data_IF_616405443919
#
_entry.id   IF_616405443919
#
_cell.length_a   1.000
_cell.length_b   1.000
_cell.length_c   1.000
_cell.angle_alpha   90.00
_cell.angle_beta   90.00
_cell.angle_gamma   90.00
#
_symmetry.space_group_name_H-M   'P 1'
#
loop_
_entity.id
_entity.type
_entity.pdbx_description
1 polymer ?
#
# COMPACT_ATOMS: atom_id res chain seq x y z
N UNK A 1 -11.03 23.82 -9.91
CA UNK A 1 -10.45 23.66 -8.81
C UNK A 1 -9.11 23.77 -8.84
N UNK A 2 -8.39 24.86 -7.44
CA UNK A 2 -7.09 24.94 -7.48
C UNK A 2 -5.98 24.07 -8.09
N UNK A 3 -4.39 24.59 -8.29
CA UNK A 3 -3.47 23.80 -8.73
C UNK A 3 -3.12 23.06 -7.16
N UNK A 4 -3.38 23.71 -6.51
CA UNK A 4 -2.61 23.31 -4.95
C UNK A 4 -3.78 21.83 -4.52
N UNK A 5 -4.74 21.89 -4.74
CA UNK A 5 -5.44 21.05 -4.65
C UNK A 5 -5.48 19.74 -5.56
N UNK A 6 -5.17 20.04 -6.64
CA UNK A 6 -4.69 18.99 -7.48
C UNK A 6 -3.47 18.50 -7.23
N UNK A 7 -2.38 18.63 -7.02
CA UNK A 7 -0.88 18.22 -6.42
C UNK A 7 -1.55 17.34 -4.65
N UNK A 8 -2.21 18.07 -3.84
CA UNK A 8 -2.59 17.30 -2.80
C UNK A 8 -3.44 16.10 -3.10
N UNK A 9 -4.24 15.71 -4.23
CA UNK A 9 -5.15 15.25 -4.66
C UNK A 9 -3.90 13.74 -4.78
N UNK A 10 -2.84 13.79 -5.54
CA UNK A 10 -2.07 13.02 -5.97
C UNK A 10 -0.95 12.80 -5.28
N UNK A 11 -0.58 13.24 -3.90
CA UNK A 11 0.39 13.12 -2.94
C UNK A 11 -0.23 12.20 -2.27
N UNK A 12 -1.64 12.56 -1.41
CA UNK A 12 -2.83 11.57 -0.48
C UNK A 12 -2.91 10.03 -1.87
N UNK A 13 -2.75 10.27 -3.20
CA UNK A 13 -2.81 9.16 -3.76
C UNK A 13 -2.00 8.52 -3.53
N UNK A 14 -0.45 9.16 -3.71
CA UNK A 14 0.87 8.45 -3.57
C UNK A 14 0.89 7.76 -2.16
N UNK A 15 0.81 8.19 -0.86
CA UNK A 15 0.93 8.27 0.23
C UNK A 15 -0.35 6.86 0.74
N UNK A 16 -1.64 6.93 0.15
CA UNK A 16 -2.48 5.63 -0.08
C UNK A 16 -2.02 4.47 -0.24
N UNK A 17 -0.89 4.79 -2.03
CA UNK A 17 -0.38 3.57 -2.49
C UNK A 17 0.79 2.96 -1.68
N UNK A 18 1.50 3.74 -0.69
CA UNK A 18 2.96 3.57 0.08
C UNK A 18 2.02 3.25 1.53
N UNK A 19 0.94 3.21 1.45
CA UNK A 19 0.27 2.57 2.89
C UNK A 19 -0.21 1.13 2.24
N UNK A 20 -0.73 0.98 1.33
CA UNK A 20 -0.81 -0.44 0.50
C UNK A 20 0.02 -1.46 0.42
N UNK A 21 1.30 -0.76 0.25
CA UNK A 21 2.55 -1.25 0.02
C UNK A 21 3.35 -1.92 1.44
N UNK A 22 3.27 -1.26 2.68
CA UNK A 22 3.53 -0.88 4.04
C UNK A 22 3.08 -2.74 4.57
N UNK A 23 1.71 -3.17 3.82
CA UNK A 23 1.38 -4.99 4.17
C UNK A 23 1.94 -5.52 3.92
N UNK A 24 3.24 -5.37 2.61
CA UNK A 24 3.40 -6.69 2.08
C UNK A 24 5.00 -6.66 3.29
N UNK A 25 5.01 -6.07 4.13
CA UNK A 25 6.32 -5.87 5.33
C UNK A 25 5.28 -7.05 6.48
N UNK A 26 4.33 -7.37 6.14
CA UNK A 26 3.54 -8.41 7.07
C UNK A 26 3.76 -10.09 6.49
N UNK A 27 3.86 -10.30 5.66
CA UNK A 27 4.03 -11.83 5.18
C UNK A 27 5.84 -12.14 5.28
N UNK A 28 6.75 -10.96 4.97
CA UNK A 28 8.17 -10.75 5.01
C UNK A 28 8.65 -11.12 6.47
N UNK A 29 7.83 -10.68 7.91
CA UNK A 29 8.22 -11.17 8.94
C UNK A 29 7.25 -12.62 9.04
N UNK A 30 6.29 -13.13 8.28
CA UNK A 30 5.55 -13.88 8.95
C UNK A 30 6.78 -15.40 8.11
N UNK A 31 7.28 -15.14 7.05
CA UNK A 31 8.11 -16.35 6.75
C UNK A 31 9.75 -16.44 6.94
N UNK A 32 9.70 -15.57 8.01
CA UNK A 32 10.94 -15.81 9.20
C UNK A 32 10.73 -17.05 9.89
N UNK A 33 9.75 -17.07 10.36
CA UNK A 33 9.82 -18.35 11.13
C UNK A 33 9.21 -19.74 10.57
N UNK A 34 9.15 -19.47 9.19
CA UNK A 34 9.20 -21.02 8.52
C UNK A 34 10.83 -21.22 8.10
N UNK A 35 11.73 -20.67 8.83
CA UNK A 35 13.41 -20.94 8.09
C UNK A 35 14.44 -21.48 8.88
N UNK A 36 13.05 -22.82 10.01
CA UNK A 36 14.34 -23.16 11.10
C UNK A 36 13.66 -23.97 11.52
N UNK A 37 14.18 -25.27 10.81
CA UNK A 37 13.58 -26.71 11.79
C UNK A 37 15.15 -27.17 12.14
N UNK A 38 15.97 -26.93 11.43
CA UNK A 38 17.46 -27.32 12.12
C UNK A 38 18.49 -26.64 12.64
N UNK A 39 18.73 -25.60 12.52
CA UNK A 39 19.84 -24.46 13.33
C UNK A 39 19.54 -23.19 13.81
N UNK A 40 18.55 -22.64 15.12
CA UNK A 40 18.32 -21.16 14.80
C UNK A 40 19.34 -20.54 15.36
N UNK A 41 19.75 -19.85 14.05
CA UNK A 41 21.10 -18.78 13.95
C UNK A 41 20.30 -17.46 14.74
N UNK A 42 20.27 -17.08 16.18
CA UNK A 42 19.72 -16.19 16.65
C UNK A 42 20.19 -14.48 16.56
N UNK A 43 21.61 -14.70 15.95
CA UNK A 43 21.71 -13.25 15.57
C UNK A 43 21.23 -12.93 14.05
N UNK A 44 21.07 -14.16 13.07
CA UNK A 44 20.70 -13.75 12.08
C UNK A 44 19.43 -13.13 12.15
N UNK A 45 18.42 -14.10 12.59
CA UNK A 45 17.30 -13.57 13.04
C UNK A 45 17.01 -12.22 13.66
N UNK A 46 17.23 -12.06 14.52
CA UNK A 46 17.66 -10.62 15.23
C UNK A 46 17.99 -9.61 14.09
N UNK A 47 18.73 -9.30 13.50
CA UNK A 47 19.06 -8.97 12.33
C UNK A 47 18.16 -8.94 11.10
N UNK A 48 17.73 -9.79 10.71
CA UNK A 48 16.42 -9.52 9.86
C UNK A 48 15.27 -8.99 10.36
N UNK A 49 15.33 -9.48 11.65
CA UNK A 49 13.65 -8.71 12.36
C UNK A 49 14.18 -7.17 12.59
N UNK A 50 15.11 -6.40 13.00
CA UNK A 50 15.47 -4.96 12.99
C UNK A 50 15.78 -4.19 11.26
N UNK A 51 15.84 -4.97 10.70
CA UNK A 51 15.94 -4.43 8.86
C UNK A 51 14.21 -4.46 8.71
N UNK A 52 13.31 -5.61 8.98
CA UNK A 52 12.03 -5.47 9.12
C UNK A 52 11.29 -4.49 9.55
N UNK A 53 11.52 -4.30 10.48
CA UNK A 53 11.24 -3.46 11.65
C UNK A 53 11.22 -1.88 11.37
N UNK A 54 12.63 -1.83 11.16
CA UNK A 54 13.11 -0.11 10.41
C UNK A 54 12.16 -0.17 9.35
N UNK A 55 12.63 -0.81 8.37
CA UNK A 55 11.68 -0.74 6.88
C UNK A 55 10.21 -0.34 7.39
N UNK A 56 9.38 -1.10 8.28
CA UNK A 56 7.85 -0.70 8.58
C UNK A 56 7.87 0.75 8.92
N UNK A 57 9.33 1.14 10.33
CA UNK A 57 8.73 2.25 10.53
C UNK A 57 9.24 3.52 9.32
N UNK A 58 10.26 3.00 8.75
CA UNK A 58 10.48 4.13 7.28
C UNK A 58 9.25 4.11 6.49
N UNK A 59 8.52 3.38 6.14
CA UNK A 59 7.01 3.20 5.54
C UNK A 59 6.20 4.22 6.24
N UNK A 60 5.21 3.89 7.39
CA UNK A 60 5.28 4.73 8.45
C UNK A 60 4.97 6.33 8.38
N UNK A 61 6.79 6.43 8.60
CA UNK A 61 6.58 7.64 8.75
C UNK A 61 6.25 8.61 7.33
N UNK A 62 7.01 8.12 6.07
CA UNK A 62 6.42 8.15 4.68
C UNK A 62 5.19 8.59 4.51
N UNK A 63 4.55 7.34 4.77
CA UNK A 63 3.14 7.25 4.74
C UNK A 63 2.44 8.74 5.42
N UNK A 64 3.01 9.13 6.48
CA UNK A 64 2.29 10.04 7.57
C UNK A 64 2.87 11.47 6.74
N UNK A 65 3.90 11.68 6.23
CA UNK A 65 4.56 13.06 5.48
C UNK A 65 3.34 13.10 4.35
N UNK A 66 3.34 12.13 3.81
CA UNK A 66 2.25 11.66 2.49
C UNK A 66 0.74 12.41 2.48
N UNK A 67 0.03 11.77 3.63
CA UNK A 67 -1.25 11.53 3.70
C UNK A 67 -1.29 12.71 4.49
N UNK A 68 -0.86 13.10 5.38
CA UNK A 68 -0.82 14.33 6.74
C UNK A 68 -0.47 15.71 6.32
N UNK A 69 0.79 15.95 5.98
CA UNK A 69 1.97 16.82 5.44
C UNK A 69 1.70 17.20 3.86
N UNK A 70 0.32 17.14 3.23
CA UNK A 70 0.59 17.26 1.82
C UNK A 70 0.87 18.89 1.65
N UNK A 71 0.21 19.49 2.49
CA UNK A 71 0.66 21.34 2.30
C UNK A 71 2.26 21.61 2.02
N UNK A 72 2.78 20.62 2.95
CA UNK A 72 4.52 20.91 3.36
C UNK A 72 5.05 20.81 2.22
N UNK A 73 4.77 19.74 1.57
CA UNK A 73 5.53 18.82 0.07
C UNK A 73 5.21 19.95 -0.83
N UNK A 74 3.61 20.02 -1.18
CA UNK A 74 3.55 21.16 -2.25
C UNK A 74 4.75 22.55 -2.33
N UNK A 75 4.65 22.74 -0.65
CA UNK A 75 5.39 24.13 -0.71
C UNK A 75 6.93 24.13 -0.89
N UNK A 76 7.08 22.79 -0.53
CA UNK A 76 8.70 22.68 -0.52
C UNK A 76 9.05 22.47 -2.09
N UNK A 77 8.00 21.51 -2.68
CA UNK A 77 8.45 21.12 -4.12
C UNK A 77 8.37 22.18 -4.68
N UNK A 78 7.55 23.30 -4.63
CA UNK A 78 7.14 24.55 -5.33
C UNK A 78 6.14 23.53 -6.05
N UNK A 79 5.21 22.76 -6.55
CA UNK A 79 4.39 22.37 -7.48
C UNK A 79 3.26 23.49 -8.12
N UNK A 80 2.98 24.37 -7.35
CA UNK A 80 2.09 25.29 -7.33
C UNK A 80 2.76 26.50 -8.47
N UNK A 81 3.73 26.91 -8.13
CA UNK A 81 5.25 27.66 -8.90
C UNK A 81 4.95 28.11 -10.20
N UNK A 82 4.89 26.92 -11.19
CA UNK A 82 5.48 26.70 -12.19
C UNK A 82 4.01 27.19 -13.32
N UNK A 83 2.61 27.09 -12.80
CA UNK A 83 1.84 27.57 -13.39
C UNK A 83 0.67 28.72 -13.48
N UNK A 84 0.60 29.31 -14.37
CA UNK A 84 0.41 30.96 -14.87
C UNK A 84 -1.33 30.80 -14.56
N UNK A 85 -1.67 29.67 -14.53
CA UNK A 85 -2.84 29.69 -14.22
C UNK A 85 -3.50 29.22 -12.83
N UNK A 86 -3.97 30.00 -12.02
CA UNK A 86 -4.24 29.45 -10.46
C UNK A 86 -5.15 28.50 -10.50
N UNK A 87 -6.10 28.22 -11.25
CA UNK A 87 -7.06 27.29 -11.43
C UNK A 87 -7.37 26.32 -12.79
N UNK A 88 -7.26 25.08 -12.46
CA UNK A 88 -7.81 24.03 -13.43
C UNK A 88 -9.52 24.31 -13.82
N UNK A 89 -9.81 24.29 -14.70
CA UNK A 89 -11.30 24.21 -15.20
C UNK A 89 -11.97 22.79 -15.11
N UNK A 90 -11.86 21.92 -14.24
CA UNK A 90 -12.55 20.89 -13.92
C UNK A 90 -13.40 21.11 -12.78
N UNK A 91 -15.11 21.06 -13.16
CA UNK A 91 -15.99 20.72 -12.62
C UNK A 91 -16.69 19.89 -11.51
N UNK A 92 -15.34 19.27 -11.25
CA UNK A 92 -15.19 17.54 -10.13
C UNK A 92 -15.67 18.75 -9.29
N UNK A 93 -15.76 18.16 -8.07
CA UNK A 93 -15.60 18.05 -6.11
C UNK A 93 -14.39 17.18 -6.35
N UNK A 94 -13.71 17.93 -5.11
CA UNK A 94 -12.60 17.56 -4.55
C UNK A 94 -12.41 15.99 -4.36
N UNK A 95 -14.13 15.39 -3.52
CA UNK A 95 -14.64 14.54 -2.72
C UNK A 95 -13.73 13.44 -3.97
N UNK A 96 -14.77 13.75 -5.18
CA UNK A 96 -14.88 12.80 -6.25
C UNK A 96 -13.44 12.66 -7.02
N UNK A 97 -12.90 13.65 -7.06
CA UNK A 97 -11.20 13.06 -8.10
C UNK A 97 -10.67 12.41 -6.89
N UNK A 98 -10.82 12.18 -5.43
CA UNK A 98 -9.79 11.78 -4.83
C UNK A 98 -10.56 10.13 -4.82
N UNK A 99 -12.15 9.80 -4.92
CA UNK A 99 -12.51 8.73 -4.82
C UNK A 99 -11.84 8.11 -6.34
N UNK A 100 -11.98 8.78 -7.89
CA UNK A 100 -11.41 8.21 -8.14
C UNK A 100 -10.38 7.82 -8.74
N UNK A 101 -9.07 8.56 -7.80
CA UNK A 101 -7.60 8.11 -7.11
C UNK A 101 -7.85 7.04 -6.70
N UNK A 102 -8.31 6.75 -5.49
CA UNK A 102 -8.85 5.52 -4.48
C UNK A 102 -9.35 4.35 -4.96
N UNK A 103 -9.88 4.52 -6.37
CA UNK A 103 -10.50 3.37 -6.91
C UNK A 103 -9.79 3.18 -7.93
N UNK A 104 -8.72 4.12 -8.42
CA UNK A 104 -7.38 3.38 -9.40
C UNK A 104 -6.58 2.50 -8.84
N UNK A 105 -6.39 3.19 -7.91
CA UNK A 105 -5.58 2.51 -6.42
C UNK A 105 -5.73 1.25 -6.52
N UNK A 106 -7.00 0.98 -5.64
CA UNK A 106 -8.28 -0.64 -5.32
C UNK A 106 -7.76 -1.13 -6.75
N UNK A 107 -8.14 -0.77 -7.45
CA UNK A 107 -8.19 -1.92 -8.92
C UNK A 107 -6.41 -1.93 -9.07
N UNK A 108 -5.87 -1.30 -9.40
CA UNK A 108 -4.45 -1.69 -10.01
C UNK A 108 -3.69 -2.60 -8.50
N UNK A 109 -3.69 -2.92 -7.29
CA UNK A 109 -3.65 -3.76 -6.08
C UNK A 109 -4.12 -5.19 -6.09
N UNK A 110 -5.71 -4.82 -6.78
CA UNK A 110 -6.10 -6.41 -7.03
C UNK A 110 -5.81 -6.57 -8.26
N UNK A 111 -5.76 -5.91 -9.04
CA UNK A 111 -5.21 -6.75 -10.67
C UNK A 111 -3.72 -7.32 -10.40
N UNK A 112 -3.00 -6.33 -9.41
CA UNK A 112 -1.98 -7.28 -9.44
C UNK A 112 -1.75 -8.13 -8.28
N UNK A 113 -2.70 -8.25 -7.28
CA UNK A 113 -2.96 -9.23 -6.49
C UNK A 113 -3.37 -10.94 -7.08
N UNK A 114 -3.92 -10.84 -8.53
CA UNK A 114 -4.58 -11.84 -8.61
C UNK A 114 -3.95 -12.52 -9.07
N UNK A 115 -2.47 -12.58 -10.56
CA UNK A 115 -1.25 -13.80 -10.76
C UNK A 115 -0.91 -13.77 -9.78
N UNK A 116 -0.35 -13.05 -8.93
CA UNK A 116 0.68 -13.61 -7.64
C UNK A 116 -0.04 -14.50 -7.13
N UNK A 117 -1.79 -14.45 -6.44
CA UNK A 117 -2.67 -15.54 -6.08
C UNK A 117 -2.96 -16.71 -7.06
N UNK A 118 -2.95 -16.63 -7.84
CA UNK A 118 -2.84 -17.66 -9.38
C UNK A 118 -1.61 -18.81 -8.79
N UNK A 119 -0.43 -17.82 -9.23
CA UNK A 119 0.60 -18.38 -9.31
C UNK A 119 1.05 -19.23 -8.05
N UNK A 120 0.94 -18.60 -6.45
CA UNK A 120 0.87 -19.12 -5.28
C UNK A 120 0.03 -20.66 -5.14
N UNK A 121 -1.20 -20.17 -5.65
CA UNK A 121 -1.77 -21.56 -5.16
C UNK A 121 -1.58 -22.51 -6.15
N UNK A 122 -1.05 -22.27 -8.00
CA UNK A 122 -0.42 -23.10 -8.60
C UNK A 122 0.74 -24.08 -7.68
N UNK A 123 1.59 -23.44 -7.26
CA UNK A 123 2.70 -24.07 -6.49
C UNK A 123 2.24 -24.95 -5.28
N UNK A 124 1.04 -24.18 -4.37
CA UNK A 124 0.73 -25.17 -3.53
C UNK A 124 -0.48 -26.42 -4.12
N UNK A 125 -1.01 -26.18 -5.37
CA UNK A 125 -1.38 -27.78 -6.01
C UNK A 125 -0.01 -28.53 -6.55
N UNK A 126 1.16 -28.31 -6.82
CA UNK A 126 2.24 -29.16 -6.94
C UNK A 126 2.56 -29.81 -6.24
N UNK A 127 2.49 -29.69 -4.84
CA UNK A 127 2.74 -30.31 -3.74
C UNK A 127 2.58 -31.83 -3.25
N UNK A 128 3.03 -32.65 -3.06
CA UNK A 128 2.93 -34.01 -2.99
C UNK A 128 2.57 -34.17 -1.83
N UNK A 129 2.59 -33.51 -0.31
CA UNK A 129 2.05 -33.63 0.59
C UNK A 129 1.31 -31.95 1.02
N UNK A 130 0.28 -32.36 1.46
CA UNK A 130 -1.17 -31.19 2.33
C UNK A 130 -0.33 -30.55 3.01
N UNK A 131 0.44 -29.34 3.57
CA UNK A 131 0.20 -28.42 4.38
C UNK A 131 1.85 -28.84 5.27
N UNK A 132 2.81 -29.65 5.24
CA UNK A 132 3.40 -29.81 5.75
C UNK A 132 4.87 -29.13 5.82
N UNK A 133 5.13 -28.73 4.93
CA UNK A 133 6.40 -27.82 4.31
C UNK A 133 6.34 -26.71 3.41
N UNK A 134 5.10 -26.16 3.22
CA UNK A 134 4.94 -24.91 2.16
C UNK A 134 5.30 -23.78 2.84
N UNK A 135 6.67 -22.81 3.07
CA UNK A 135 7.03 -21.58 3.41
C UNK A 135 6.35 -20.89 2.81
N UNK A 136 5.64 -21.03 1.40
CA UNK A 136 4.77 -19.86 0.56
C UNK A 136 3.60 -19.81 1.24
N UNK A 137 2.87 -20.49 2.31
CA UNK A 137 1.85 -20.05 2.91
C UNK A 137 1.32 -18.93 3.21
N UNK A 138 2.26 -18.19 4.00
CA UNK A 138 2.26 -16.72 4.89
C UNK A 138 1.70 -15.93 3.17
N UNK A 139 2.42 -16.05 2.02
CA UNK A 139 2.53 -15.39 0.88
C UNK A 139 1.31 -15.89 0.13
N UNK A 140 0.58 -16.98 0.09
CA UNK A 140 -0.67 -17.41 -0.16
C UNK A 140 -1.85 -16.53 0.42
N UNK A 141 -2.36 -16.61 2.36
CA UNK A 141 -2.87 -15.65 2.69
C UNK A 141 -2.50 -14.36 2.57
N UNK A 142 -1.59 -13.60 2.55
CA UNK A 142 -1.21 -12.12 1.93
C UNK A 142 -1.73 -11.86 0.62
N UNK A 143 -1.52 -12.14 -0.43
CA UNK A 143 -2.14 -12.66 -2.04
C UNK A 143 -3.42 -12.56 -1.80
N UNK A 144 -4.40 -13.05 -0.89
CA UNK A 144 -5.31 -13.62 -0.96
C UNK A 144 -6.38 -12.51 -0.20
N UNK A 145 -5.80 -11.73 0.99
CA UNK A 145 -6.13 -10.68 1.54
C UNK A 145 -5.96 -9.03 0.72
N UNK A 146 -4.60 -9.40 0.09
CA UNK A 146 -4.39 -7.91 -0.52
C UNK A 146 -5.53 -8.19 -2.12
N UNK A 147 -5.72 -9.04 -2.61
CA UNK A 147 -6.96 -9.00 -3.33
C UNK A 147 -8.53 -8.54 -2.83
N UNK A 148 -8.68 -9.24 -1.99
CA UNK A 148 -9.69 -8.27 -0.74
C UNK A 148 -9.56 -7.01 -0.86
N UNK A 149 -8.40 -6.79 -0.29
CA UNK A 149 -8.31 -5.21 0.28
C UNK A 149 -8.29 -4.19 -1.23
N UNK A 150 -7.84 -4.76 -1.96
CA UNK A 150 -7.86 -4.04 -3.60
C UNK A 150 -9.51 -4.06 -3.71
N UNK A 151 -10.33 -4.72 -3.38
CA UNK A 151 -11.53 -5.04 -4.33
C UNK A 151 -12.43 -4.50 -3.32
N UNK A 152 -12.41 -3.96 -1.82
CA UNK A 152 -12.78 -3.51 -1.10
C UNK A 152 -12.36 -2.14 -0.69
N UNK A 153 -11.27 -1.62 -1.63
CA UNK A 153 -10.86 -0.08 -1.95
C UNK A 153 -11.44 0.28 -2.71
N UNK A 154 -11.31 -0.38 -3.92
CA UNK A 154 -12.32 0.11 -5.27
C UNK A 154 -13.61 0.23 -5.09
N UNK A 155 -14.67 -0.70 -4.20
CA UNK A 155 -15.65 -0.90 -3.84
C UNK A 155 -16.47 0.69 -2.67
N UNK A 156 -15.63 0.60 -1.59
CA UNK A 156 -15.94 1.45 -0.44
C UNK A 156 -14.82 2.77 -0.54
N UNK A 157 -14.69 3.62 -1.78
CA UNK A 157 -13.49 4.56 -2.19
C UNK A 157 -14.64 5.72 -1.18
N UNK A 158 -15.92 6.02 -1.32
CA UNK A 158 -15.92 6.92 -0.71
C UNK A 158 -15.85 7.04 0.99
N UNK A 159 -15.70 5.94 1.34
CA UNK A 159 -15.35 5.39 3.32
C UNK A 159 -14.12 5.98 3.74
N UNK A 160 -12.95 5.16 2.29
CA UNK A 160 -11.62 5.76 2.43
C UNK A 160 -11.37 7.28 2.31
N UNK A 161 -12.20 7.92 1.23
CA UNK A 161 -11.57 9.59 0.79
C UNK A 161 -12.47 10.48 2.38
N UNK A 162 -13.49 9.64 2.97
CA UNK A 162 -14.00 10.50 4.10
C UNK A 162 -13.13 10.58 5.12
N UNK A 163 -12.42 8.88 5.85
CA UNK A 163 -11.20 9.12 6.92
C UNK A 163 -10.27 9.91 6.12
N UNK A 164 -9.42 10.02 4.96
CA UNK A 164 -8.67 10.86 4.48
C UNK A 164 -9.18 12.37 4.92
N UNK A 165 -10.16 13.13 4.15
CA UNK A 165 -10.21 14.08 4.62
C UNK A 165 -11.26 14.51 6.04
N UNK A 166 -11.59 14.03 6.97
CA UNK A 166 -12.66 14.02 8.02
C UNK A 166 -10.87 14.58 8.94
N UNK A 167 -10.12 14.14 8.46
CA UNK A 167 -8.83 14.70 9.52
C UNK A 167 -7.98 15.92 9.49
N UNK A 168 -8.91 17.05 9.00
CA UNK A 168 -8.40 18.58 8.77
C UNK A 168 -8.80 19.22 9.98
#
# INVERSE_FOLDING_TARGET
>A
MEIKTFWRIIIKGIGLWLLVNSIYVIPQFASTFSFNQDQLDWGNLITVWLITFGTLILYLLVVRVFLFKTEWIVNVLKLDKSFTENRIDINLPYSNVLSIAVIVIGALVFVEAIPELCSTIYEFLKQKELFKDYSGTSWLIFYFLKAICGYLMMTNSKTIVNFIDKRK
#
